data_IF_028183242933
#
_entry.id   IF_028183242933
#
_cell.length_a   1.000
_cell.length_b   1.000
_cell.length_c   1.000
_cell.angle_alpha   90.00
_cell.angle_beta   90.00
_cell.angle_gamma   90.00
#
_symmetry.space_group_name_H-M   'P 1'
#
loop_
_entity.id
_entity.type
_entity.pdbx_description
1 polymer ?
#
# COMPACT_ATOMS: atom_id res chain seq x y z
N UNK A 1 -1.85 -3.30 -30.31
CA UNK A 1 -2.50 -4.63 -29.16
C UNK A 1 -3.78 -5.63 -30.36
N UNK A 2 -3.30 -6.26 -30.50
CA UNK A 2 -4.13 -7.43 -31.39
C UNK A 2 -5.58 -7.87 -30.09
N UNK A 3 -6.48 -7.33 -30.49
CA UNK A 3 -8.05 -7.85 -30.12
C UNK A 3 -7.78 -8.85 -29.64
N UNK A 4 -8.41 -9.55 -28.38
CA UNK A 4 -8.22 -10.76 -27.61
C UNK A 4 -8.39 -11.88 -28.53
N UNK A 5 -8.02 -12.68 -28.60
CA UNK A 5 -8.12 -14.20 -29.33
C UNK A 5 -9.06 -15.21 -29.02
N UNK A 6 -10.00 -15.07 -29.55
CA UNK A 6 -11.29 -16.08 -29.45
C UNK A 6 -11.17 -17.22 -29.11
N UNK A 7 -10.43 -17.66 -28.35
CA UNK A 7 -10.21 -19.21 -28.23
C UNK A 7 -11.50 -19.86 -28.13
N UNK A 8 -12.26 -20.26 -29.23
CA UNK A 8 -13.05 -21.15 -29.06
C UNK A 8 -12.76 -22.52 -28.95
N UNK A 9 -12.74 -23.12 -27.82
CA UNK A 9 -12.39 -24.76 -27.92
C UNK A 9 -13.79 -25.61 -27.40
N UNK A 10 -13.34 -26.95 -28.37
CA UNK A 10 -14.32 -28.26 -27.90
C UNK A 10 -13.96 -28.67 -26.47
N UNK A 11 -14.66 -29.26 -25.79
CA UNK A 11 -14.63 -30.05 -25.31
C UNK A 11 -13.82 -31.46 -25.07
N UNK A 12 -13.53 -32.12 -26.39
CA UNK A 12 -12.50 -32.97 -26.24
C UNK A 12 -10.97 -32.28 -26.50
N UNK A 13 -10.50 -31.10 -27.11
CA UNK A 13 -9.67 -30.13 -27.18
C UNK A 13 -9.49 -29.88 -26.01
N UNK A 14 -10.27 -29.35 -25.31
CA UNK A 14 -9.67 -29.13 -23.85
C UNK A 14 -9.05 -30.24 -22.65
N UNK A 15 -9.74 -30.99 -23.08
CA UNK A 15 -9.30 -32.17 -22.59
C UNK A 15 -7.80 -32.91 -23.13
N UNK A 16 -7.51 -32.67 -24.16
CA UNK A 16 -6.01 -32.72 -24.42
C UNK A 16 -5.43 -31.75 -24.10
N UNK A 17 -5.68 -30.63 -24.27
CA UNK A 17 -4.77 -29.05 -24.10
C UNK A 17 -4.26 -29.69 -22.11
N UNK A 18 -5.49 -29.62 -21.42
CA UNK A 18 -5.55 -30.31 -20.20
C UNK A 18 -4.60 -31.49 -19.57
N UNK A 19 -4.30 -32.37 -20.36
CA UNK A 19 -3.67 -33.26 -20.51
C UNK A 19 -2.18 -33.41 -20.49
N UNK A 20 -1.94 -32.33 -21.57
CA UNK A 20 -0.87 -31.79 -21.74
C UNK A 20 -0.13 -31.29 -21.13
N UNK A 21 -0.99 -30.46 -20.65
CA UNK A 21 -0.96 -29.18 -19.83
C UNK A 21 -0.18 -29.39 -18.07
N UNK A 22 -0.76 -30.76 -17.75
CA UNK A 22 -1.09 -31.36 -16.11
C UNK A 22 0.75 -30.99 -15.81
N UNK A 23 1.76 -31.22 -16.37
CA UNK A 23 3.21 -31.50 -15.42
C UNK A 23 3.42 -29.82 -15.34
N UNK A 24 2.56 -29.40 -15.80
CA UNK A 24 2.87 -27.29 -15.58
C UNK A 24 1.77 -26.65 -14.49
N UNK A 25 0.63 -27.59 -14.17
CA UNK A 25 -0.18 -26.54 -13.44
C UNK A 25 0.55 -26.16 -12.01
N UNK A 26 0.11 -25.18 -11.77
CA UNK A 26 0.53 -24.70 -10.49
C UNK A 26 -0.27 -25.30 -9.02
N UNK A 27 0.55 -25.51 -8.25
CA UNK A 27 -0.06 -27.10 -6.87
C UNK A 27 -1.39 -26.20 -6.53
N UNK A 28 -1.50 -24.54 -6.25
CA UNK A 28 -2.48 -24.07 -6.00
C UNK A 28 -3.56 -24.11 -6.71
N UNK A 29 -3.73 -24.75 -8.15
CA UNK A 29 -5.16 -24.56 -9.14
C UNK A 29 -6.12 -25.09 -8.41
N UNK A 30 -7.57 -24.85 -8.16
CA UNK A 30 -8.38 -26.15 -7.75
C UNK A 30 -9.53 -26.48 -8.67
N UNK A 31 -9.50 -25.50 -9.63
CA UNK A 31 -10.64 -25.94 -10.68
C UNK A 31 -10.05 -24.74 -11.80
N UNK A 32 -10.50 -25.67 -13.20
CA UNK A 32 -10.84 -24.92 -14.11
C UNK A 32 -12.23 -24.59 -14.31
N UNK A 33 -12.65 -23.90 -15.03
CA UNK A 33 -14.07 -23.91 -15.54
C UNK A 33 -14.19 -22.65 -17.18
N UNK A 34 -14.96 -23.27 -18.07
CA UNK A 34 -15.24 -21.76 -18.97
C UNK A 34 -15.54 -20.77 -18.24
N UNK A 35 -15.89 -19.86 -18.75
CA UNK A 35 -15.90 -18.41 -18.48
C UNK A 35 -18.44 -18.43 -18.68
N UNK A 36 -18.68 -18.16 -17.86
CA UNK A 36 -20.40 -18.17 -18.42
C UNK A 36 -20.32 -17.65 -19.75
N UNK A 37 -19.85 -16.28 -19.86
CA UNK A 37 -19.65 -15.92 -21.43
C UNK A 37 -19.76 -16.30 -22.40
N UNK A 38 -19.20 -17.62 -22.43
CA UNK A 38 -18.22 -18.37 -23.53
C UNK A 38 -16.71 -17.76 -23.95
N UNK A 39 -16.08 -16.87 -22.98
CA UNK A 39 -15.24 -16.42 -23.27
C UNK A 39 -13.94 -16.38 -22.37
N UNK A 40 -13.57 -17.12 -22.40
CA UNK A 40 -11.72 -17.86 -21.99
C UNK A 40 -12.35 -18.62 -20.78
N UNK A 41 -11.53 -18.90 -19.68
CA UNK A 41 -11.68 -19.77 -18.51
C UNK A 41 -11.31 -18.98 -17.33
N UNK A 42 -12.14 -19.35 -16.49
CA UNK A 42 -12.37 -19.36 -15.01
C UNK A 42 -11.19 -19.93 -14.22
N UNK A 43 -9.65 -19.71 -13.33
CA UNK A 43 -9.41 -20.46 -12.56
C UNK A 43 -9.63 -20.20 -11.16
N UNK A 44 -9.93 -21.12 -10.65
CA UNK A 44 -10.18 -21.07 -8.82
C UNK A 44 -9.00 -21.36 -8.24
N UNK A 45 -8.19 -20.63 -7.80
CA UNK A 45 -6.56 -21.07 -7.22
C UNK A 45 -7.06 -20.98 -5.43
N UNK A 46 -6.34 -21.74 -4.75
CA UNK A 46 -6.39 -21.93 -3.28
C UNK A 46 -5.82 -20.34 -2.99
N UNK A 47 -6.43 -19.60 -1.77
CA UNK A 47 -5.70 -18.48 -1.45
C UNK A 47 -4.50 -18.62 -1.32
N UNK A 48 -3.24 -17.55 -1.71
CA UNK A 48 -1.79 -17.57 -0.92
C UNK A 48 -2.15 -16.52 -0.07
N UNK A 49 -1.04 -17.06 1.08
CA UNK A 49 -1.11 -16.41 2.54
C UNK A 49 0.63 -15.18 1.65
N UNK A 50 0.87 -15.01 0.84
CA UNK A 50 1.80 -13.96 0.64
C UNK A 50 3.48 -14.48 0.91
N UNK A 51 3.28 -15.55 0.99
CA UNK A 51 4.90 -15.95 2.01
C UNK A 51 5.54 -17.21 0.66
N UNK A 52 4.51 -17.53 -0.01
CA UNK A 52 4.74 -18.64 -0.91
C UNK A 52 6.01 -18.16 -2.55
N UNK A 53 6.45 -18.41 -3.12
CA UNK A 53 7.59 -18.22 -4.00
C UNK A 53 6.54 -17.72 -4.90
N UNK A 54 6.82 -16.69 -5.28
CA UNK A 54 5.96 -15.53 -6.70
C UNK A 54 5.58 -16.51 -7.96
N UNK A 55 4.54 -17.37 -8.39
CA UNK A 55 4.31 -17.80 -9.45
C UNK A 55 4.93 -17.48 -10.62
N UNK A 56 5.92 -18.42 -11.60
CA UNK A 56 6.53 -18.23 -12.57
C UNK A 56 6.01 -19.61 -13.48
N UNK A 57 5.82 -19.12 -14.66
CA UNK A 57 5.95 -19.76 -15.72
C UNK A 57 6.75 -21.13 -15.86
N UNK A 58 6.56 -21.87 -16.19
CA UNK A 58 7.41 -22.88 -16.35
C UNK A 58 7.95 -23.03 -18.09
N UNK A 59 9.36 -23.18 -18.25
CA UNK A 59 9.42 -23.41 -19.73
C UNK A 59 8.55 -24.61 -20.26
N UNK A 60 7.88 -24.45 -21.27
CA UNK A 60 7.17 -25.47 -22.30
C UNK A 60 8.42 -25.61 -23.86
N UNK A 61 9.52 -24.89 -23.90
CA UNK A 61 10.07 -24.55 -25.05
C UNK A 61 10.66 -26.67 -25.37
N UNK A 62 10.84 -27.35 -24.60
CA UNK A 62 11.83 -28.27 -24.80
C UNK A 62 10.44 -29.42 -24.58
N UNK A 63 9.36 -28.84 -24.24
CA UNK A 63 8.31 -30.76 -24.65
C UNK A 63 7.74 -29.93 -26.30
N UNK A 64 8.10 -31.47 -26.31
CA UNK A 64 8.09 -31.71 -27.99
C UNK A 64 6.04 -32.06 -28.31
N UNK A 65 5.51 -32.06 -27.28
CA UNK A 65 3.57 -31.90 -27.14
C UNK A 65 2.98 -29.99 -27.04
N UNK A 66 4.07 -29.30 -26.49
CA UNK A 66 3.71 -28.03 -26.29
C UNK A 66 4.58 -27.18 -27.31
N UNK A 67 5.93 -27.21 -27.83
CA UNK A 67 6.83 -26.61 -28.33
C UNK A 67 6.21 -26.59 -30.13
N UNK A 68 6.40 -24.88 -30.13
CA UNK A 68 5.84 -24.09 -31.55
C UNK A 68 5.98 -25.75 -32.62
N UNK A 69 4.88 -25.37 -33.24
CA UNK A 69 4.71 -25.99 -34.99
C UNK A 69 4.46 -25.28 -35.42
N UNK A 70 4.78 -24.87 -36.95
CA UNK A 70 4.07 -24.48 -38.00
C UNK A 70 2.28 -24.80 -38.21
N UNK A 71 1.71 -23.33 -38.71
CA UNK A 71 0.16 -23.82 -39.14
C UNK A 71 0.50 -24.51 -40.40
N UNK A 72 1.63 -24.06 -41.36
CA UNK A 72 1.53 -24.65 -42.65
C UNK A 72 1.94 -26.11 -42.43
N UNK A 73 2.60 -26.30 -41.47
CA UNK A 73 2.62 -28.16 -40.75
C UNK A 73 1.78 -29.35 -40.47
N UNK A 74 0.50 -28.18 -39.54
CA UNK A 74 -0.33 -29.24 -39.18
C UNK A 74 -1.20 -27.84 -38.36
N UNK A 75 -2.08 -27.26 -39.07
CA UNK A 75 -2.96 -26.41 -38.53
C UNK A 75 -3.51 -26.56 -37.33
N UNK A 76 -4.28 -27.94 -37.06
CA UNK A 76 -4.79 -28.64 -35.87
C UNK A 76 -4.37 -28.60 -34.73
N UNK A 77 -2.81 -29.06 -34.66
CA UNK A 77 -2.22 -29.30 -33.35
C UNK A 77 -1.63 -27.96 -33.27
N UNK A 78 -0.88 -26.82 -34.60
CA UNK A 78 -1.09 -25.48 -34.34
C UNK A 78 -2.05 -24.91 -33.04
N UNK A 79 -3.09 -24.97 -33.85
CA UNK A 79 -4.52 -24.28 -32.89
C UNK A 79 -4.09 -25.02 -31.80
N UNK A 80 -4.02 -26.16 -31.18
CA UNK A 80 -3.74 -27.25 -29.87
C UNK A 80 -2.64 -26.21 -29.00
N UNK A 81 -1.72 -25.90 -29.73
CA UNK A 81 -0.63 -25.54 -28.61
C UNK A 81 -0.88 -24.61 -28.02
N UNK A 82 -0.66 -23.46 -29.53
CA UNK A 82 -1.56 -22.09 -29.47
C UNK A 82 -2.30 -21.61 -27.91
N UNK A 83 -3.51 -22.54 -28.02
CA UNK A 83 -4.71 -22.85 -27.27
C UNK A 83 -3.79 -22.84 -25.47
N UNK A 84 -3.13 -23.85 -25.51
CA UNK A 84 -2.31 -24.47 -24.46
C UNK A 84 -1.45 -23.58 -23.86
N UNK A 85 -0.82 -22.49 -25.11
CA UNK A 85 0.52 -21.74 -24.48
C UNK A 85 -0.34 -20.33 -23.90
N UNK A 86 -1.51 -20.06 -24.18
CA UNK A 86 -2.54 -18.89 -23.57
C UNK A 86 -3.26 -19.24 -22.80
N UNK A 87 -3.58 -20.25 -22.61
CA UNK A 87 -4.06 -20.75 -21.15
C UNK A 87 -3.29 -21.18 -20.04
N UNK A 88 -2.04 -21.50 -19.98
CA UNK A 88 -0.99 -21.78 -19.35
C UNK A 88 -0.76 -19.84 -19.01
N UNK A 89 -0.42 -19.17 -20.09
CA UNK A 89 -0.09 -17.46 -19.69
C UNK A 89 -1.01 -17.16 -19.00
N UNK A 90 -2.30 -17.27 -19.33
CA UNK A 90 -3.58 -16.35 -18.64
C UNK A 90 -2.97 -16.78 -16.93
N UNK A 91 -3.43 -18.19 -16.91
CA UNK A 91 -3.26 -19.01 -15.45
C UNK A 91 -2.40 -18.17 -14.74
N UNK A 92 -1.19 -18.60 -14.96
CA UNK A 92 -0.20 -18.02 -14.46
C UNK A 92 0.01 -16.52 -14.11
N UNK A 93 -0.45 -15.45 -15.22
CA UNK A 93 -0.96 -14.40 -14.90
C UNK A 93 -1.76 -14.23 -13.88
N UNK A 94 -3.33 -14.54 -13.82
CA UNK A 94 -4.17 -14.83 -12.53
C UNK A 94 -3.29 -15.33 -11.21
N UNK A 95 -2.96 -16.00 -11.17
CA UNK A 95 -2.20 -16.88 -9.63
C UNK A 95 -1.11 -15.89 -9.32
N UNK A 96 -0.20 -15.18 -10.46
CA UNK A 96 0.62 -13.86 -10.13
C UNK A 96 -0.18 -12.50 -8.96
N UNK A 97 -1.19 -12.32 -9.92
CA UNK A 97 -1.94 -11.20 -9.57
C UNK A 97 -2.81 -11.65 -8.36
N UNK A 98 -3.36 -12.96 -8.06
CA UNK A 98 -3.75 -12.84 -6.85
C UNK A 98 -2.39 -12.99 -5.60
N UNK A 99 -1.47 -13.73 -5.99
CA UNK A 99 -0.12 -13.94 -5.14
C UNK A 99 0.50 -12.30 -4.68
N UNK A 100 0.18 -11.53 -5.53
CA UNK A 100 0.61 -10.10 -5.30
C UNK A 100 0.44 -9.37 -4.29
N UNK A 101 -1.22 -9.35 -4.21
CA UNK A 101 -2.65 -8.94 -3.18
C UNK A 101 -1.89 -9.82 -2.01
N UNK A 102 -2.18 -10.48 -1.91
CA UNK A 102 -1.51 -11.58 -0.38
C UNK A 102 -0.48 -11.15 -0.23
N UNK A 103 0.68 -11.19 -1.00
CA UNK A 103 1.54 -10.72 -0.56
C UNK A 103 2.25 -9.23 -0.37
N UNK A 104 1.15 -8.37 -0.37
CA UNK A 104 1.68 -6.97 -0.32
C UNK A 104 0.34 -6.78 0.77
N UNK A 105 -0.45 -7.53 1.27
CA UNK A 105 -1.59 -7.55 2.26
C UNK A 105 -0.31 -8.60 4.01
N UNK A 106 0.22 -9.38 3.35
CA UNK A 106 0.95 -9.82 3.94
C UNK A 106 2.71 -9.00 4.85
N UNK A 107 3.04 -8.50 3.38
CA UNK A 107 3.79 -7.41 4.03
C UNK A 107 3.44 -6.14 4.52
N UNK A 108 2.45 -5.68 4.59
CA UNK A 108 1.24 -4.84 5.13
C UNK A 108 1.10 -4.99 6.58
N UNK A 109 0.83 -6.21 6.82
CA UNK A 109 0.56 -7.04 8.80
C UNK A 109 1.74 -6.98 9.18
N UNK A 110 2.87 -7.34 8.75
CA UNK A 110 4.17 -7.30 9.35
C UNK A 110 4.86 -5.74 9.92
N UNK A 111 4.32 -4.66 8.76
CA UNK A 111 4.80 -3.34 8.67
C UNK A 111 3.95 -2.35 9.83
N UNK A 112 3.02 -2.92 9.32
CA UNK A 112 1.66 -1.94 10.32
C UNK A 112 1.64 -1.89 12.34
N UNK A 113 2.09 -3.02 12.50
CA UNK A 113 2.63 -3.39 13.93
C UNK A 113 1.88 -2.32 15.02
N UNK A 114 2.29 -1.58 15.73
CA UNK A 114 2.29 -0.47 16.81
C UNK A 114 1.55 0.82 16.52
N UNK A 115 1.45 0.85 14.69
CA UNK A 115 0.96 2.13 13.97
C UNK A 115 -0.13 2.81 14.24
N UNK A 116 -1.38 1.55 15.07
CA UNK A 116 -2.52 2.35 15.32
C UNK A 116 -2.40 2.92 16.64
N UNK A 117 -1.83 2.17 17.97
CA UNK A 117 -1.23 2.75 19.02
C UNK A 117 -0.71 4.49 18.98
N UNK A 118 0.57 4.06 17.82
CA UNK A 118 1.21 5.62 17.82
C UNK A 118 0.51 6.24 17.45
N UNK A 119 -0.34 6.19 16.24
CA UNK A 119 -1.65 7.00 15.29
C UNK A 119 -2.76 7.66 16.71
N UNK A 120 -3.38 7.05 17.61
CA UNK A 120 -3.84 7.29 18.88
C UNK A 120 -3.23 8.37 19.60
N UNK A 121 -1.87 7.71 20.07
CA UNK A 121 -1.05 9.04 20.56
C UNK A 121 -1.09 10.25 20.15
N UNK A 122 -0.24 10.28 18.98
CA UNK A 122 -0.54 11.32 18.16
C UNK A 122 -1.82 12.18 17.88
N UNK A 123 -2.68 11.64 17.44
CA UNK A 123 -4.09 12.18 18.31
C UNK A 123 -4.74 12.65 19.39
N UNK A 124 -3.99 12.12 20.29
CA UNK A 124 -4.60 12.79 22.03
C UNK A 124 -3.54 13.90 21.91
N UNK A 125 -1.64 13.60 21.51
CA UNK A 125 -0.95 15.04 21.71
C UNK A 125 -1.48 16.16 20.88
N UNK A 126 -1.86 15.94 19.82
CA UNK A 126 -1.89 17.07 19.25
C UNK A 126 -3.29 17.72 19.27
N UNK A 127 -4.18 17.20 19.62
CA UNK A 127 -5.20 17.89 20.71
C UNK A 127 -4.82 18.67 21.89
N UNK A 128 -4.03 17.97 22.44
CA UNK A 128 -3.64 18.78 23.52
C UNK A 128 -2.68 19.77 23.43
N UNK A 129 -2.19 19.72 22.39
CA UNK A 129 -1.20 21.15 22.24
C UNK A 129 -2.12 22.21 21.07
N UNK A 130 -3.26 21.72 20.55
CA UNK A 130 -4.46 23.05 20.18
C UNK A 130 -4.90 23.18 21.56
N UNK A 131 -5.75 22.43 22.51
CA UNK A 131 -6.24 22.82 23.64
C UNK A 131 -4.89 24.10 24.40
N UNK A 132 -3.88 24.03 24.88
CA UNK A 132 -2.63 24.48 25.43
C UNK A 132 -2.20 25.75 24.54
N UNK A 133 -2.67 26.00 23.44
CA UNK A 133 -1.96 26.92 22.29
C UNK A 133 -3.74 27.86 22.60
N UNK A 134 -4.65 27.03 22.64
CA UNK A 134 -5.92 28.02 22.56
C UNK A 134 -6.45 28.77 23.97
N UNK A 135 -5.90 27.82 25.54
CA UNK A 135 -5.69 28.67 26.24
C UNK A 135 -5.07 29.62 26.45
N UNK A 136 -3.79 29.91 25.36
CA UNK A 136 -3.64 31.59 25.73
C UNK A 136 -4.65 32.64 25.32
N UNK A 137 -5.29 32.27 24.74
CA UNK A 137 -6.39 33.18 24.44
C UNK A 137 -7.62 33.55 25.84
N UNK A 138 -7.12 32.98 26.86
CA UNK A 138 -8.31 32.68 27.76
C UNK A 138 -7.70 34.31 28.83
N UNK A 139 -8.80 34.87 29.64
CA UNK A 139 -7.90 35.76 30.59
C UNK A 139 -7.32 35.65 31.63
N UNK A 140 -7.55 33.87 31.70
CA UNK A 140 -6.68 32.91 33.00
C UNK A 140 -5.27 33.20 32.81
N UNK A 141 -5.06 32.87 31.35
CA UNK A 141 -3.61 32.45 30.73
C UNK A 141 -2.88 33.73 30.91
N UNK A 142 -3.44 35.32 30.75
CA UNK A 142 -2.75 36.37 31.32
C UNK A 142 -2.63 36.61 32.78
N UNK A 143 -2.68 35.99 33.70
CA UNK A 143 -2.62 35.56 34.94
C UNK A 143 -1.27 34.88 35.15
N UNK A 144 -1.11 33.80 34.68
CA UNK A 144 0.15 32.87 34.43
C UNK A 144 0.42 32.95 33.55
N UNK A 145 1.02 34.01 32.56
CA UNK A 145 1.69 33.77 31.15
C UNK A 145 2.19 32.62 31.20
N UNK A 146 3.84 32.54 31.97
CA UNK A 146 4.96 31.90 31.75
C UNK A 146 4.39 30.26 32.22
N UNK A 147 3.74 29.82 33.10
CA UNK A 147 2.80 28.57 32.87
C UNK A 147 2.50 28.43 32.19
N UNK A 148 1.50 28.79 31.36
CA UNK A 148 0.53 28.94 30.26
C UNK A 148 1.82 28.33 28.90
N UNK A 149 2.69 29.29 28.87
CA UNK A 149 4.09 29.09 27.67
C UNK A 149 4.37 27.57 27.54
N UNK A 150 5.22 27.59 28.93
CA UNK A 150 5.80 26.37 29.53
C UNK A 150 5.22 24.97 29.23
N UNK A 151 3.50 24.80 29.47
CA UNK A 151 2.68 23.92 29.06
C UNK A 151 3.04 23.70 27.66
N UNK A 152 2.45 24.95 26.58
CA UNK A 152 2.50 24.95 25.22
C UNK A 152 3.62 24.44 24.80
N UNK A 153 4.93 24.55 25.21
CA UNK A 153 6.49 24.19 24.89
C UNK A 153 5.97 22.61 25.28
N UNK A 154 6.01 22.35 26.70
CA UNK A 154 5.80 20.67 26.89
C UNK A 154 4.53 20.20 26.05
N UNK A 155 3.68 20.47 25.66
CA UNK A 155 2.51 19.85 24.51
C UNK A 155 3.25 19.40 23.19
N UNK A 156 4.01 20.84 22.44
CA UNK A 156 4.77 21.24 21.21
C UNK A 156 5.61 19.63 21.08
N UNK A 157 6.79 19.59 22.33
CA UNK A 157 7.52 18.68 22.35
C UNK A 157 6.93 17.56 22.64
N UNK A 158 5.65 16.89 23.07
CA UNK A 158 4.79 15.70 23.32
C UNK A 158 4.77 15.51 21.81
N UNK A 159 4.05 16.23 20.83
CA UNK A 159 3.26 16.27 20.11
C UNK A 159 4.20 16.29 18.75
N UNK A 160 5.67 16.52 18.94
CA UNK A 160 6.79 16.58 17.72
C UNK A 160 7.56 14.87 18.05
N UNK A 161 7.53 14.57 19.40
CA UNK A 161 7.92 13.16 19.72
C UNK A 161 6.27 11.72 19.06
N UNK A 162 5.64 12.41 19.76
CA UNK A 162 4.38 11.50 18.67
C UNK A 162 4.39 11.23 17.47
N UNK A 163 4.67 12.42 16.51
CA UNK A 163 4.55 12.29 14.98
C UNK A 163 5.70 11.86 14.53
N UNK A 164 7.06 12.12 15.23
CA UNK A 164 8.33 11.21 14.94
C UNK A 164 7.86 9.63 15.43
N UNK A 165 7.84 9.18 16.31
CA UNK A 165 7.25 7.81 16.70
C UNK A 165 6.11 7.51 15.52
N UNK A 166 5.13 8.03 15.37
CA UNK A 166 4.51 7.79 13.96
C UNK A 166 4.97 7.43 12.73
N UNK A 167 5.91 8.16 12.02
CA UNK A 167 6.42 8.42 11.31
C UNK A 167 7.43 7.39 10.71
N UNK A 168 7.94 6.66 12.18
CA UNK A 168 8.67 5.19 11.76
C UNK A 168 8.07 4.46 11.17
N UNK A 169 6.68 4.12 11.80
CA UNK A 169 6.05 2.92 11.51
C UNK A 169 5.44 3.65 9.75
N UNK A 170 4.82 5.11 9.82
CA UNK A 170 4.58 5.64 8.36
C UNK A 170 5.70 5.22 7.36
N UNK A 171 6.89 5.31 7.55
CA UNK A 171 7.89 4.91 6.43
C UNK A 171 7.66 3.98 6.29
N UNK A 172 7.88 2.90 6.94
CA UNK A 172 7.63 1.24 6.71
C UNK A 172 6.53 0.74 5.52
N UNK A 173 5.56 1.11 5.95
CA UNK A 173 4.07 1.38 5.55
C UNK A 173 4.18 1.86 3.71
N UNK A 174 5.02 3.02 3.85
CA UNK A 174 5.25 3.60 2.58
C UNK A 174 5.90 2.73 1.39
N UNK A 175 7.21 2.42 2.56
CA UNK A 175 8.00 1.34 1.89
C UNK A 175 7.72 0.42 1.32
N UNK A 176 6.43 -0.22 1.95
CA UNK A 176 5.75 -1.69 1.25
C UNK A 176 4.54 -0.80 0.10
N UNK A 177 4.15 0.32 0.57
CA UNK A 177 3.43 0.90 -0.56
C UNK A 177 4.16 1.03 -1.63
N UNK A 178 5.37 0.74 -2.09
CA UNK A 178 5.76 1.27 -3.16
C UNK A 178 6.85 -0.12 -3.26
N UNK A 179 6.84 -1.01 -2.95
CA UNK A 179 7.32 -2.39 -3.42
C UNK A 179 6.44 -2.79 -4.39
N UNK A 180 5.04 -2.92 -3.71
CA UNK A 180 3.92 -3.39 -4.13
C UNK A 180 2.79 -2.31 -5.28
N UNK A 181 3.86 -1.57 -5.58
CA UNK A 181 3.15 -0.88 -6.76
C UNK A 181 2.15 -1.01 -7.72
N UNK A 182 2.71 -2.47 -8.29
CA UNK A 182 1.65 -3.22 -9.37
C UNK A 182 1.11 -4.50 -8.66
N UNK A 183 0.03 -3.98 -7.45
CA UNK A 183 -0.49 -4.88 -6.91
C UNK A 183 -1.75 -4.36 -7.66
N UNK A 184 -3.11 -4.91 -7.41
CA UNK A 184 -4.55 -4.66 -8.01
C UNK A 184 -5.34 -3.94 -6.62
N UNK A 185 -4.59 -4.18 -5.34
CA UNK A 185 -5.27 -3.72 -4.40
C UNK A 185 -4.52 -2.02 -4.33
N UNK A 186 -5.60 -1.21 -3.63
CA UNK A 186 -5.52 0.06 -3.44
C UNK A 186 -4.79 -0.14 -2.27
N UNK A 187 -3.69 0.99 -1.82
CA UNK A 187 -3.09 1.42 -0.54
C UNK A 187 -4.18 1.31 0.66
N UNK A 188 -5.31 1.66 0.45
CA UNK A 188 -6.75 1.43 1.71
C UNK A 188 -6.83 0.16 1.46
N UNK A 189 -7.67 -0.62 0.67
CA UNK A 189 -7.73 -1.45 0.85
C UNK A 189 -7.18 -2.85 1.24
N UNK A 190 -5.75 -2.74 0.47
CA UNK A 190 -4.59 -3.48 1.23
C UNK A 190 -4.23 -3.55 2.93
N UNK A 191 -4.12 -2.00 3.18
CA UNK A 191 -4.30 -1.62 4.94
C UNK A 191 -5.54 -2.52 5.79
N UNK A 192 -7.03 -2.16 4.93
CA UNK A 192 -7.97 -3.03 5.38
C UNK A 192 -7.73 -4.47 5.44
N UNK A 193 -7.60 -4.74 4.39
CA UNK A 193 -7.47 -6.32 4.79
C UNK A 193 -5.91 -6.52 5.38
N UNK A 194 -4.83 -6.10 6.11
CA UNK A 194 -4.15 -6.33 6.78
C UNK A 194 -4.90 -5.89 8.50
N UNK A 195 -5.95 -5.80 8.13
CA UNK A 195 -7.06 -5.54 9.53
C UNK A 195 -6.40 -4.07 10.00
N UNK A 196 -6.33 -3.21 9.54
CA UNK A 196 -6.50 -2.13 9.90
C UNK A 196 -7.46 -0.75 9.02
N UNK A 197 -8.48 -1.16 8.98
CA UNK A 197 -9.37 -0.26 7.85
C UNK A 197 -9.83 1.14 8.58
N UNK A 198 -9.36 1.62 9.67
CA UNK A 198 -8.79 3.18 9.60
C UNK A 198 -8.12 3.91 9.42
N UNK A 199 -6.72 2.93 8.62
CA UNK A 199 -5.85 3.54 8.11
C UNK A 199 -5.88 4.47 7.23
N UNK A 200 -6.98 5.07 6.87
CA UNK A 200 -7.54 5.50 5.77
C UNK A 200 -7.09 7.13 6.40
N UNK A 201 -7.07 7.29 7.36
CA UNK A 201 -7.02 8.44 7.71
C UNK A 201 -5.49 8.70 8.47
N UNK A 202 -4.97 8.09 8.46
CA UNK A 202 -3.67 7.63 8.93
C UNK A 202 -2.67 9.10 7.98
N UNK A 203 -1.82 10.07 8.29
CA UNK A 203 -0.95 10.14 7.61
C UNK A 203 -0.06 10.08 7.17
N UNK A 204 0.75 9.45 6.03
CA UNK A 204 1.16 8.33 5.66
C UNK A 204 2.47 8.91 4.01
N UNK A 205 2.87 9.67 4.03
CA UNK A 205 3.66 10.34 3.37
C UNK A 205 4.51 9.31 2.00
N UNK A 206 4.90 9.86 1.22
CA UNK A 206 5.27 8.90 0.09
C UNK A 206 6.46 8.69 0.82
N UNK A 207 7.17 7.25 0.56
CA UNK A 207 8.70 6.74 0.74
C UNK A 207 9.58 7.75 0.60
N UNK A 208 9.68 7.91 -0.14
CA UNK A 208 10.80 9.06 -1.19
C UNK A 208 10.59 10.86 0.02
N UNK A 209 9.34 10.58 0.61
CA UNK A 209 9.67 12.05 1.49
C UNK A 209 10.27 11.63 2.86
N UNK A 210 10.65 10.83 3.52
CA UNK A 210 10.78 10.36 4.58
C UNK A 210 12.54 10.18 4.18
N UNK A 211 13.28 11.14 5.47
CA UNK A 211 14.47 11.76 5.24
C UNK A 211 15.32 12.90 4.49
N UNK A 212 14.09 13.19 3.72
CA UNK A 212 14.54 14.40 3.35
C UNK A 212 14.52 15.44 3.74
N UNK A 213 15.57 16.38 3.70
CA UNK A 213 15.93 18.02 4.33
C UNK A 213 15.55 19.03 4.28
N UNK A 214 14.55 19.15 2.75
CA UNK A 214 14.01 19.74 2.33
C UNK A 214 12.33 19.72 1.35
N UNK A 215 11.55 20.75 2.11
CA UNK A 215 9.68 20.19 1.50
C UNK A 215 9.78 21.29 1.39
N UNK A 216 8.49 21.07 0.25
CA UNK A 216 7.88 22.40 -0.33
C UNK A 216 6.89 22.45 0.01
N UNK A 217 5.97 23.56 -0.27
CA UNK A 217 4.28 23.76 0.05
C UNK A 217 3.61 22.79 -0.46
N UNK A 218 3.82 21.85 -1.58
CA UNK A 218 3.15 21.30 -2.46
C UNK A 218 3.58 19.64 -2.36
N UNK A 219 4.50 19.76 -1.45
CA UNK A 219 4.38 18.12 -1.00
C UNK A 219 3.76 17.63 0.22
N UNK A 220 3.37 16.63 0.52
CA UNK A 220 2.49 15.99 1.43
C UNK A 220 3.74 15.38 2.25
N UNK A 221 4.64 15.87 3.09
CA UNK A 221 5.85 16.37 3.91
C UNK A 221 5.09 15.13 5.38
N UNK A 222 6.33 14.26 5.66
CA UNK A 222 6.24 13.46 7.27
C UNK A 222 5.24 14.04 8.29
N UNK A 223 4.70 13.96 9.46
CA UNK A 223 4.10 14.20 10.34
C UNK A 223 4.87 14.94 11.22
N UNK A 224 6.72 14.58 11.60
CA UNK A 224 7.18 15.57 12.05
C UNK A 224 7.73 16.78 11.29
N UNK A 225 7.63 17.07 10.15
CA UNK A 225 7.54 17.99 9.33
C UNK A 225 6.43 18.90 9.69
N UNK A 226 5.53 18.19 9.63
CA UNK A 226 4.20 19.17 9.69
C UNK A 226 4.10 19.99 11.06
N UNK A 227 3.96 18.97 11.85
CA UNK A 227 4.44 19.96 12.98
C UNK A 227 5.67 21.00 13.84
N UNK A 228 6.46 20.20 12.76
CA UNK A 228 7.30 21.39 12.84
C UNK A 228 7.20 23.06 12.20
N UNK A 229 6.55 22.73 11.30
CA UNK A 229 5.59 23.38 10.46
C UNK A 229 5.06 24.60 11.58
N UNK A 230 3.92 23.53 12.31
CA UNK A 230 2.87 24.13 12.78
C UNK A 230 3.54 24.76 14.36
N UNK A 231 4.47 24.02 14.73
CA UNK A 231 5.11 24.98 16.17
C UNK A 231 5.52 26.48 16.05
N UNK A 232 6.52 26.22 14.47
CA UNK A 232 6.85 27.49 14.34
C UNK A 232 5.95 28.54 13.51
N UNK A 233 4.94 28.17 13.36
CA UNK A 233 3.97 28.92 13.31
C UNK A 233 2.72 29.99 14.64
N UNK A 234 2.80 28.78 15.23
CA UNK A 234 2.68 29.34 16.76
C UNK A 234 3.49 30.04 17.50
N UNK A 235 5.05 29.75 17.59
CA UNK A 235 6.05 30.50 17.83
C UNK A 235 5.89 32.10 17.49
N UNK A 236 5.92 31.84 16.12
CA UNK A 236 5.99 33.28 15.89
C UNK A 236 4.87 33.96 16.02
N UNK A 237 3.63 33.30 16.55
CA UNK A 237 2.47 34.37 17.14
C UNK A 237 2.60 34.33 18.67
N UNK A 238 2.94 33.92 19.42
CA UNK A 238 3.22 34.02 20.26
C UNK A 238 4.48 35.55 20.22
N UNK A 239 5.70 34.90 19.64
CA UNK A 239 6.56 36.31 19.85
C UNK A 239 5.67 37.44 19.68
N UNK A 240 5.26 37.43 18.41
CA UNK A 240 4.16 38.74 18.00
C UNK A 240 3.61 39.13 19.43
N UNK A 241 2.72 38.40 19.70
CA UNK A 241 1.82 38.96 21.09
C UNK A 241 2.63 39.70 22.36
N UNK A 242 3.76 38.87 22.35
CA UNK A 242 4.69 39.27 23.57
C UNK A 242 5.70 40.34 23.35
N UNK A 243 5.75 40.39 21.88
CA UNK A 243 6.42 41.71 21.18
C UNK A 243 5.40 43.21 21.40
N UNK A 244 3.93 42.61 20.95
CA UNK A 244 2.59 44.16 21.30
C UNK A 244 2.30 44.41 22.57
N UNK A 245 2.70 43.22 23.63
CA UNK A 245 1.95 43.53 24.74
C UNK A 245 2.68 44.01 25.69
N UNK A 246 4.07 44.55 25.24
CA UNK A 246 5.05 45.01 26.48
C UNK A 246 5.67 44.32 27.19
N UNK A 247 5.30 42.92 27.05
CA UNK A 247 5.46 41.58 28.25
C UNK A 247 7.20 41.73 27.88
N UNK A 248 7.89 42.05 27.14
CA UNK A 248 9.22 42.10 26.85
C UNK A 248 10.05 43.41 27.29
N UNK A 249 9.38 44.72 27.62
CA UNK A 249 9.92 45.73 27.53
C UNK A 249 10.03 46.25 29.75
N UNK A 250 9.60 45.02 30.26
CA UNK A 250 10.49 45.38 31.73
C UNK A 250 11.32 44.81 31.79
N UNK A 251 12.23 45.06 31.53
CA UNK A 251 14.40 45.11 31.35
C UNK A 251 14.70 46.32 31.34
#
# INVERSE_FOLDING_TARGET
MPLGYIVKTTPDELTEIFTRLQPYLPKHLKKVAPKPSGHGFHFELAPFTGHEEEPSRPSTHDDPKLSHVPESENAAEHQLRVKASLILTHLYDRAREEWRDAAYVAALKAAVQDAPARWKTYQHELKALESAYDYLRTPEAAREWPAALSRLIDAQDRTKAAAVAFDQRAQQIAEVHEQHLYAHLSRDAALAAAGVPEARSWHIAEAEYYGRTYYSDYTFPPLEERVRRLVEQQDAHVTKVSRLSGANASR
#
